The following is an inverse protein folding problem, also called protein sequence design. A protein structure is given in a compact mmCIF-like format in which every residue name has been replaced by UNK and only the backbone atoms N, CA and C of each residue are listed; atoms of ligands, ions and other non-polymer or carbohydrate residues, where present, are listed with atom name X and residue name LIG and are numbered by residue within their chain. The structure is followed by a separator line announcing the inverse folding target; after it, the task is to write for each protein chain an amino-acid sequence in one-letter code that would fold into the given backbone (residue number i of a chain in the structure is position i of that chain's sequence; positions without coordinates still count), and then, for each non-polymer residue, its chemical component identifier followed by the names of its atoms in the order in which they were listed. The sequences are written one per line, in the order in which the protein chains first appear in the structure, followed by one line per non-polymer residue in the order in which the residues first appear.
data_IF_916544165097
#
_entry.id   IF_916544165097
#
_cell.length_a   1.000
_cell.length_b   1.000
_cell.length_c   1.000
_cell.angle_alpha   90.00
_cell.angle_beta   90.00
_cell.angle_gamma   90.00
#
_symmetry.space_group_name_H-M   'P 1'
#
loop_
_entity.id
_entity.type
_entity.pdbx_description
1 polymer ?
#
# COMPACT_ATOMS: atom_id res chain seq x y z
N UNK A 1 8.86 -5.38 -9.32
CA UNK A 1 9.38 -4.33 -7.90
C UNK A 1 8.98 -3.32 -8.34
N UNK A 2 8.15 -2.50 -7.70
CA UNK A 2 8.18 -0.46 -8.28
C UNK A 2 8.99 -0.04 -7.02
N UNK A 3 9.81 0.82 -8.42
CA UNK A 3 11.07 1.88 -7.68
C UNK A 3 10.45 3.23 -7.18
N UNK A 4 9.64 3.48 -7.99
CA UNK A 4 9.01 5.06 -7.85
C UNK A 4 7.60 4.94 -7.24
N UNK A 5 7.84 4.55 -6.05
CA UNK A 5 6.56 4.22 -4.87
C UNK A 5 7.30 5.83 -4.47
N UNK A 6 5.94 6.74 -3.70
CA UNK A 6 4.48 6.68 -3.72
C UNK A 6 4.04 7.03 -5.00
N UNK A 7 4.64 7.67 -6.02
CA UNK A 7 4.20 8.30 -7.31
C UNK A 7 3.11 7.00 -8.08
N UNK A 8 3.74 5.84 -8.56
CA UNK A 8 2.77 4.90 -8.96
C UNK A 8 2.70 4.07 -7.57
N UNK A 9 0.69 4.48 -7.71
CA UNK A 9 0.21 3.90 -6.52
C UNK A 9 0.05 2.25 -5.90
N UNK A 10 1.19 1.64 -6.24
CA UNK A 10 1.59 0.33 -5.98
C UNK A 10 0.70 -0.18 -4.23
N UNK A 11 0.48 0.56 -3.60
CA UNK A 11 -0.10 0.56 -2.45
C UNK A 11 -1.36 0.32 -2.19
N UNK A 12 -2.03 0.88 -3.19
CA UNK A 12 -3.19 0.84 -3.65
C UNK A 12 -3.97 -0.45 -3.67
N UNK A 13 -3.00 -1.35 -4.33
CA UNK A 13 -3.36 -2.86 -4.53
C UNK A 13 -3.70 -4.12 -3.52
N UNK A 14 -4.66 -4.56 -3.23
CA UNK A 14 -4.96 -5.46 -2.08
C UNK A 14 -5.34 -6.50 -2.42
N UNK A 15 -4.75 -8.06 -1.65
CA UNK A 15 -5.13 -9.15 -1.85
C UNK A 15 -6.45 -9.10 -1.99
N UNK A 16 -7.34 -10.06 -2.52
CA UNK A 16 -8.33 -10.33 -2.51
C UNK A 16 -9.08 -11.08 -0.92
N UNK A 17 -9.80 -10.44 -0.28
CA UNK A 17 -10.25 -10.95 1.00
C UNK A 17 -9.83 -9.82 1.98
N UNK A 18 -9.42 -8.39 1.55
CA UNK A 18 -8.82 -7.14 1.86
C UNK A 18 -7.41 -7.26 2.57
N UNK A 19 -7.09 -8.57 2.60
CA UNK A 19 -5.16 -8.30 3.19
C UNK A 19 -4.31 -7.78 2.34
N UNK A 20 -3.48 -6.87 3.33
CA UNK A 20 -1.82 -6.07 2.90
C UNK A 20 -1.21 -6.92 2.08
N UNK A 21 -1.11 -6.66 0.67
CA UNK A 21 -0.28 -7.79 0.28
C UNK A 21 1.45 -6.66 0.45
N UNK A 22 2.33 -7.75 -0.47
CA UNK A 22 3.60 -7.18 -0.25
C UNK A 22 3.73 -6.01 -0.45
N UNK A 23 4.67 -4.92 -0.14
CA UNK A 23 4.79 -3.98 -0.49
C UNK A 23 6.67 -3.74 -0.55
N UNK A 24 7.03 -3.44 -1.27
CA UNK A 24 8.58 -3.63 -1.55
C UNK A 24 9.02 -2.16 -0.67
N UNK A 25 8.44 -1.12 0.29
CA UNK A 25 8.79 -0.16 1.08
C UNK A 25 8.58 -0.47 2.59
N UNK A 26 8.21 -2.14 3.27
CA UNK A 26 7.34 -2.65 3.86
C UNK A 26 5.51 -2.44 4.06
N UNK A 27 5.32 -3.68 4.81
CA UNK A 27 3.64 -3.27 5.11
C UNK A 27 3.26 -2.15 5.66
N UNK A 28 4.15 -1.38 7.28
CA UNK A 28 3.85 -0.49 7.95
C UNK A 28 3.92 1.08 7.15
N UNK A 29 4.23 0.75 5.97
CA UNK A 29 4.46 2.16 4.94
C UNK A 29 3.43 2.25 3.76
N UNK A 30 2.71 0.84 4.02
CA UNK A 30 1.80 0.67 2.89
C UNK A 30 0.62 1.37 4.04
N UNK A 31 0.52 0.64 4.66
CA UNK A 31 -0.78 0.72 5.75
C UNK A 31 -0.72 1.95 6.47
N UNK A 32 -0.03 2.94 6.69
CA UNK A 32 0.37 4.83 6.46
C UNK A 32 0.01 5.59 5.46
N UNK A 33 0.44 4.81 4.38
CA UNK A 33 -0.48 5.81 2.89
C UNK A 33 -1.64 5.44 3.25
N UNK A 34 -2.16 4.29 2.99
CA UNK A 34 -3.55 3.57 2.81
C UNK A 34 -4.58 4.41 3.94
N UNK A 35 -4.08 4.27 5.30
CA UNK A 35 -4.46 5.21 5.96
C UNK A 35 -4.42 6.97 5.95
N UNK A 36 -3.45 7.39 5.54
CA UNK A 36 -3.37 8.72 4.84
C UNK A 36 -4.47 9.18 4.26
N UNK A 37 -4.46 8.51 3.03
CA UNK A 37 -5.31 8.92 1.88
C UNK A 37 -6.61 8.17 1.98
N UNK A 38 -7.20 7.89 3.77
CA UNK A 38 -8.61 7.46 3.80
C UNK A 38 -9.02 5.95 3.47
N UNK A 39 -8.25 5.52 2.73
CA UNK A 39 -8.45 3.91 2.47
C UNK A 39 -8.73 3.00 3.69
N UNK A 40 -7.87 3.31 4.55
CA UNK A 40 -8.11 2.15 5.64
C UNK A 40 -8.06 3.21 6.83
N UNK A 41 -9.47 3.01 7.83
CA UNK A 41 -9.29 3.86 9.19
C UNK A 41 -9.12 3.12 10.03
#
# INVERSE_FOLDING_TARGET
RNLIAPIVPCHRVIKTGGALGNYGYGLEVKEWLLRHEGALK
#
